data_IF_294190529399
#
_entry.id   IF_294190529399
#
_cell.length_a   1.000
_cell.length_b   1.000
_cell.length_c   1.000
_cell.angle_alpha   90.00
_cell.angle_beta   90.00
_cell.angle_gamma   90.00
#
_symmetry.space_group_name_H-M   'P 1'
#
loop_
_entity.id
_entity.type
_entity.pdbx_description
1 polymer ?
#
# COMPACT_ATOMS: atom_id res chain seq x y z
N UNK A 1 -9.97 -29.37 -7.58
CA UNK A 1 -9.79 -28.27 -7.02
C UNK A 1 -10.12 -26.71 -7.31
N UNK A 2 -11.17 -26.38 -7.12
CA UNK A 2 -11.47 -24.60 -7.52
C UNK A 2 -10.68 -23.61 -6.77
N UNK A 3 -9.49 -22.86 -6.87
CA UNK A 3 -9.09 -21.93 -5.64
C UNK A 3 -10.17 -21.05 -5.84
N UNK A 4 -10.50 -20.72 -4.76
CA UNK A 4 -10.96 -19.05 -4.57
C UNK A 4 -10.14 -18.10 -5.01
N UNK A 5 -10.87 -17.44 -6.33
CA UNK A 5 -10.06 -16.05 -6.83
C UNK A 5 -9.87 -15.23 -5.88
N UNK A 6 -8.99 -14.99 -5.56
CA UNK A 6 -7.65 -14.19 -5.25
C UNK A 6 -8.46 -12.38 -5.62
N UNK A 7 -9.18 -11.20 -5.59
CA UNK A 7 -9.26 -10.34 -5.47
C UNK A 7 -8.82 -9.35 -4.77
N UNK A 8 -7.70 -8.66 -5.08
CA UNK A 8 -7.39 -7.55 -4.09
C UNK A 8 -8.47 -6.14 -3.70
N UNK A 9 -9.28 -6.02 -4.63
CA UNK A 9 -10.28 -5.16 -4.38
C UNK A 9 -11.28 -5.04 -3.42
N UNK A 10 -11.37 -6.85 -3.12
CA UNK A 10 -11.93 -7.18 -1.46
C UNK A 10 -11.31 -7.54 -0.63
N UNK A 11 -9.43 -7.41 -0.39
CA UNK A 11 -9.35 -7.83 0.54
C UNK A 11 -8.72 -6.24 1.13
N UNK A 12 -8.99 -6.55 2.58
CA UNK A 12 -8.11 -5.63 3.55
C UNK A 12 -6.98 -5.60 4.55
N UNK A 13 -6.43 -5.01 4.45
CA UNK A 13 -4.85 -4.76 5.13
C UNK A 13 -5.02 -3.86 5.92
N UNK A 14 -4.12 -4.26 7.22
CA UNK A 14 -3.80 -3.09 8.16
C UNK A 14 -2.54 -2.39 8.08
N UNK A 15 -2.16 -1.43 8.72
CA UNK A 15 -1.25 -0.06 8.23
C UNK A 15 -0.38 -1.41 8.38
N UNK A 16 0.17 -2.12 9.24
CA UNK A 16 1.50 -2.97 9.23
C UNK A 16 1.88 -3.64 7.86
N UNK A 17 0.68 -4.12 7.31
CA UNK A 17 0.76 -5.50 6.02
C UNK A 17 1.01 -4.02 5.20
N UNK A 18 0.24 -2.74 5.20
CA UNK A 18 0.59 -2.06 4.11
C UNK A 18 2.20 -1.42 3.73
N UNK A 19 2.89 -1.36 4.98
CA UNK A 19 3.97 -0.88 5.18
C UNK A 19 5.41 -1.87 4.41
N UNK A 20 4.75 -3.16 4.72
CA UNK A 20 5.68 -4.47 4.55
C UNK A 20 5.15 -4.63 3.02
N UNK A 21 4.14 -4.44 2.31
CA UNK A 21 3.83 -4.25 0.91
C UNK A 21 4.70 -3.19 0.25
N UNK A 22 4.89 -2.21 0.79
CA UNK A 22 5.39 -0.55 0.23
C UNK A 22 6.62 -1.25 0.73
N UNK A 23 7.90 -1.85 1.40
CA UNK A 23 8.96 -2.20 1.50
C UNK A 23 9.55 -1.28 2.63
N UNK A 24 8.78 -0.50 3.38
CA UNK A 24 9.08 0.70 4.76
C UNK A 24 9.13 0.42 5.62
N UNK A 25 9.56 1.03 6.79
CA UNK A 25 9.11 1.00 8.39
C UNK A 25 7.52 2.16 8.37
N UNK A 26 6.89 1.62 9.42
CA UNK A 26 5.25 1.98 10.10
C UNK A 26 5.70 3.51 10.12
N UNK A 27 7.04 4.20 10.41
CA UNK A 27 7.21 5.57 10.48
C UNK A 27 7.24 6.48 9.01
N UNK A 28 8.07 5.73 8.17
CA UNK A 28 7.46 6.31 6.74
C UNK A 28 6.84 6.12 6.85
N UNK A 29 5.78 5.05 6.45
CA UNK A 29 4.62 4.70 6.37
C UNK A 29 3.10 6.26 6.65
N UNK A 30 3.34 6.35 7.74
CA UNK A 30 2.76 7.18 8.23
C UNK A 30 3.42 9.22 8.01
N UNK A 31 4.67 9.32 7.78
CA UNK A 31 4.99 9.98 6.78
C UNK A 31 4.50 10.42 5.44
N UNK A 32 4.62 9.49 4.93
CA UNK A 32 4.36 8.97 3.31
C UNK A 32 1.83 9.84 3.02
N UNK A 33 1.96 9.19 4.14
CA UNK A 33 0.42 8.94 4.65
C UNK A 33 -0.02 10.95 5.03
N UNK A 34 0.91 11.25 5.49
CA UNK A 34 0.24 12.52 5.59
C UNK A 34 0.98 13.55 4.63
N UNK A 35 1.97 13.38 3.98
CA UNK A 35 2.83 14.10 3.14
C UNK A 35 2.20 14.07 1.58
N UNK A 36 2.04 12.62 1.06
CA UNK A 36 1.90 12.52 -0.04
C UNK A 36 0.49 12.66 -0.31
N UNK A 37 -0.02 13.39 -1.10
CA UNK A 37 -1.40 13.46 -1.63
C UNK A 37 -2.39 12.34 -2.71
N UNK A 38 -1.19 11.42 -3.06
CA UNK A 38 -1.31 10.34 -3.68
C UNK A 38 -1.31 9.38 -2.55
N UNK A 39 -0.75 9.26 -1.81
CA UNK A 39 -1.34 8.18 -0.65
C UNK A 39 -2.52 7.59 -0.13
N UNK A 40 -3.23 6.07 -0.40
CA UNK A 40 -4.62 6.18 -0.06
C UNK A 40 -5.15 6.05 1.22
N UNK A 41 -6.33 6.65 1.03
CA UNK A 41 -7.38 7.16 2.61
C UNK A 41 -7.28 6.56 3.28
N UNK A 42 -7.57 5.01 2.74
CA UNK A 42 -7.81 3.98 3.61
C UNK A 42 -9.34 4.04 4.30
N UNK A 43 -9.84 3.25 5.21
CA UNK A 43 -10.96 3.71 5.93
C UNK A 43 -11.04 2.73 7.29
N UNK A 44 -11.69 3.41 7.99
CA UNK A 44 -12.20 3.03 8.89
C UNK A 44 -13.52 2.06 9.49
N UNK A 45 -13.46 0.90 10.17
CA UNK A 45 -14.81 0.22 10.21
C UNK A 45 -15.90 1.41 10.95
N UNK A 46 -17.04 1.25 10.45
CA UNK A 46 -18.00 2.40 11.25
C UNK A 46 -18.86 1.70 12.46
N UNK A 47 -17.84 1.02 13.39
CA UNK A 47 -18.62 0.46 14.66
C UNK A 47 -18.07 1.36 15.92
N UNK A 48 -16.74 1.52 16.10
CA UNK A 48 -16.18 2.10 16.59
C UNK A 48 -14.98 3.25 16.30
N UNK A 49 -15.12 4.49 16.13
CA UNK A 49 -13.97 5.28 16.01
C UNK A 49 -12.37 4.86 16.27
N UNK A 50 -12.76 4.20 17.43
CA UNK A 50 -11.25 3.56 17.64
C UNK A 50 -10.77 2.09 16.79
N UNK A 51 -11.28 1.64 15.70
CA UNK A 51 -11.18 0.95 14.75
C UNK A 51 -9.64 1.42 14.08
N UNK A 52 -8.43 0.77 14.00
CA UNK A 52 -7.72 0.78 13.48
C UNK A 52 -8.00 1.10 12.10
N UNK A 53 -7.81 1.58 11.21
CA UNK A 53 -7.40 2.38 9.74
C UNK A 53 -7.59 0.69 8.64
N UNK A 54 -7.77 0.50 8.05
CA UNK A 54 -7.16 -0.23 6.93
C UNK A 54 -7.72 0.47 5.35
N UNK A 55 -6.73 -0.79 4.63
CA UNK A 55 -6.89 -0.12 3.36
C UNK A 55 -6.91 -1.37 2.58
N UNK A 56 -7.48 -0.75 1.09
CA UNK A 56 -7.50 -2.12 0.03
C UNK A 56 -6.23 -2.63 -0.35
N UNK A 57 -6.21 -3.68 -0.59
CA UNK A 57 -4.51 -4.48 -1.26
C UNK A 57 -4.48 -3.60 -2.19
N UNK A 58 -5.67 -3.43 -3.17
CA UNK A 58 -5.76 -2.93 -4.55
C UNK A 58 -5.18 -1.57 -4.36
N UNK A 59 -5.53 -0.36 -3.81
CA UNK A 59 -5.05 0.54 -3.75
C UNK A 59 -3.45 0.97 -2.97
N UNK A 60 -2.71 0.27 -2.33
CA UNK A 60 -2.01 0.13 -1.66
C UNK A 60 -0.74 -0.21 -2.86
N UNK A 61 -1.12 -1.50 -3.86
CA UNK A 61 -0.65 -1.66 -5.11
C UNK A 61 -0.57 -0.78 -6.21
N UNK A 62 -1.26 0.05 -6.07
CA UNK A 62 -1.43 1.38 -6.96
C UNK A 62 -0.53 2.20 -6.88
N UNK A 63 -0.70 2.45 -5.14
CA UNK A 63 0.44 3.35 -4.55
C UNK A 63 2.17 2.93 -4.43
N UNK A 64 2.25 1.82 -4.68
CA UNK A 64 3.16 1.34 -4.97
C UNK A 64 3.74 1.25 -6.41
N UNK A 65 2.78 0.98 -8.09
CA UNK A 65 2.98 1.40 -8.40
C UNK A 65 3.74 2.87 -9.21
N UNK A 66 2.79 4.04 -8.15
CA UNK A 66 3.03 5.19 -8.35
C UNK A 66 4.25 5.67 -7.86
N UNK A 67 4.72 4.95 -6.60
CA UNK A 67 6.43 5.45 -6.26
C UNK A 67 7.35 4.71 -6.96
N UNK A 68 7.28 3.69 -7.60
CA UNK A 68 7.92 3.00 -8.85
C UNK A 68 8.10 4.20 -10.21
N UNK A 69 7.54 4.34 -10.28
CA UNK A 69 6.81 5.66 -11.79
C UNK A 69 7.73 6.74 -11.49
N UNK A 70 7.79 7.45 -10.30
CA UNK A 70 8.36 8.77 -9.64
C UNK A 70 10.11 8.08 -9.28
N UNK A 71 10.21 7.19 -9.14
CA UNK A 71 11.58 6.36 -8.73
C UNK A 71 12.31 6.93 -10.29
N UNK A 72 12.96 7.91 -10.60
CA UNK A 72 14.00 8.26 -11.55
C UNK A 72 14.96 7.24 -11.49
N UNK A 73 14.94 6.22 -12.85
CA UNK A 73 15.82 5.07 -12.89
C UNK A 73 17.43 5.28 -12.64
N UNK A 74 17.64 5.01 -11.61
CA UNK A 74 19.38 5.41 -11.48
C UNK A 74 20.07 4.53 -12.84
N UNK A 75 20.47 5.88 -13.35
CA UNK A 75 20.99 5.40 -14.14
C UNK A 75 22.51 4.48 -14.07
N UNK A 76 22.25 3.36 -14.70
CA UNK A 76 23.10 2.15 -14.35
C UNK A 76 22.64 0.83 -13.78
N UNK A 77 21.26 1.21 -13.05
CA UNK A 77 21.07 0.00 -12.49
C UNK A 77 20.16 -0.81 -13.77
N UNK A 78 20.74 -1.95 -14.29
CA UNK A 78 20.25 -2.50 -15.10
C UNK A 78 19.62 -3.81 -13.98
N UNK A 79 17.90 -4.30 -14.93
CA UNK A 79 17.08 -5.31 -14.40
C UNK A 79 18.46 -6.87 -14.22
N UNK A 80 18.02 -7.33 -13.13
CA UNK A 80 19.25 -8.94 -13.26
C UNK A 80 18.55 -9.30 -14.03
N UNK A 81 19.63 -10.08 -15.28
CA UNK A 81 19.44 -10.86 -16.27
C UNK A 81 18.98 -12.10 -15.88
#
# INVERSE_FOLDING_TARGET
MNRPKFDPDYVQISIREAAEVLGVSLQQLDELRRTDENFPDGFKGQHNWLDPIKFRLADVYQYSKYLMAESKPVKGADPPS
#
